data_IF_877130635986
#
_entry.id   IF_877130635986
#
_cell.length_a   1.000
_cell.length_b   1.000
_cell.length_c   1.000
_cell.angle_alpha   90.00
_cell.angle_beta   90.00
_cell.angle_gamma   90.00
#
_symmetry.space_group_name_H-M   'P 1'
#
loop_
_entity.id
_entity.type
_entity.pdbx_description
1 polymer ?
#
# COMPACT_ATOMS: atom_id res chain seq x y z
N UNK A 1 44.38 -43.39 -11.81
CA UNK A 1 43.25 -43.41 -12.97
C UNK A 1 42.06 -43.75 -12.04
N UNK A 2 41.11 -43.18 -12.33
CA UNK A 2 39.78 -42.96 -11.50
C UNK A 2 39.10 -42.39 -10.28
N UNK A 3 39.18 -40.91 -10.15
CA UNK A 3 37.92 -40.12 -9.57
C UNK A 3 37.48 -40.41 -8.28
N UNK A 4 38.61 -39.53 -7.87
CA UNK A 4 38.49 -38.83 -6.43
C UNK A 4 36.92 -37.70 -6.10
N UNK A 5 36.71 -37.35 -7.12
CA UNK A 5 36.03 -35.87 -7.76
C UNK A 5 34.80 -35.74 -7.65
N UNK A 6 34.07 -36.52 -7.17
CA UNK A 6 32.21 -37.04 -7.14
C UNK A 6 31.57 -37.31 -6.18
N UNK A 7 32.10 -37.18 -5.26
CA UNK A 7 31.09 -37.24 -3.66
C UNK A 7 30.93 -35.76 -2.83
N UNK A 8 31.48 -34.76 -3.61
CA UNK A 8 31.57 -33.18 -2.66
C UNK A 8 30.41 -32.16 -3.62
N UNK A 9 30.21 -33.06 -4.57
CA UNK A 9 28.99 -31.94 -5.69
C UNK A 9 27.77 -31.63 -5.75
N UNK A 10 27.38 -32.73 -4.89
CA UNK A 10 25.76 -32.58 -4.85
C UNK A 10 24.81 -32.96 -3.24
N UNK A 11 25.57 -31.83 -2.62
CA UNK A 11 24.41 -31.44 -1.42
C UNK A 11 24.67 -29.66 -0.88
N UNK A 12 25.18 -29.13 -2.08
CA UNK A 12 24.87 -27.46 -2.05
C UNK A 12 24.21 -26.57 -3.18
N UNK A 13 23.26 -27.59 -3.21
CA UNK A 13 22.45 -26.81 -4.41
C UNK A 13 20.86 -27.39 -4.61
N UNK A 14 20.44 -26.44 -3.19
CA UNK A 14 18.82 -25.98 -2.83
C UNK A 14 18.87 -24.52 -2.74
N UNK A 15 19.65 -23.77 -3.17
CA UNK A 15 19.63 -22.95 -3.33
C UNK A 15 18.58 -22.47 -4.96
N UNK A 16 18.10 -23.40 -5.05
CA UNK A 16 16.65 -22.55 -5.83
C UNK A 16 16.37 -21.62 -5.97
N UNK A 17 16.67 -20.79 -6.61
CA UNK A 17 16.60 -19.42 -6.03
C UNK A 17 15.13 -18.78 -5.64
N UNK A 18 15.05 -18.50 -4.37
CA UNK A 18 13.96 -18.17 -4.16
C UNK A 18 14.15 -16.65 -4.79
N UNK A 19 13.53 -16.37 -5.60
CA UNK A 19 13.40 -15.03 -6.78
C UNK A 19 11.88 -14.36 -5.47
N UNK A 20 12.85 -14.01 -4.20
CA UNK A 20 11.64 -13.23 -3.85
C UNK A 20 11.46 -12.13 -4.66
N UNK A 21 10.08 -11.95 -5.15
CA UNK A 21 9.11 -11.44 -5.64
C UNK A 21 9.66 -9.59 -4.84
N UNK A 22 10.76 -9.17 -5.23
CA UNK A 22 10.79 -7.61 -4.56
C UNK A 22 9.98 -6.78 -5.08
N UNK A 23 8.71 -7.38 -4.89
CA UNK A 23 7.46 -5.81 -5.44
C UNK A 23 7.55 -5.25 -4.24
N UNK A 24 7.96 -3.83 -4.77
CA UNK A 24 7.93 -2.67 -3.91
C UNK A 24 7.10 -2.26 -4.25
N UNK A 25 5.92 -2.02 -3.35
CA UNK A 25 5.06 -0.92 -3.50
C UNK A 25 4.83 0.34 -2.89
N UNK A 26 4.33 1.37 -3.40
CA UNK A 26 4.41 3.11 -2.97
C UNK A 26 2.53 3.27 -2.67
N UNK A 27 2.34 3.41 -1.12
CA UNK A 27 1.51 3.81 -1.16
C UNK A 27 1.75 5.71 -1.05
N UNK A 28 0.28 6.13 -1.48
CA UNK A 28 -0.14 7.83 -1.17
C UNK A 28 -1.20 8.07 -1.15
N UNK A 29 -1.43 8.59 0.08
CA UNK A 29 -2.11 9.45 0.13
C UNK A 29 -2.98 10.62 0.33
N UNK A 30 -3.55 11.85 -0.83
CA UNK A 30 -3.37 12.61 -1.34
C UNK A 30 -4.68 13.52 -0.33
N UNK A 31 -4.53 14.89 0.07
CA UNK A 31 -5.61 15.30 0.46
C UNK A 31 -6.20 16.49 -0.83
N UNK A 32 -7.42 16.50 -1.33
CA UNK A 32 -7.79 17.01 -2.61
C UNK A 32 -9.27 17.34 -2.30
N UNK A 33 -9.05 17.87 -0.64
CA UNK A 33 -10.28 18.64 -0.35
C UNK A 33 -10.17 19.87 -0.28
N UNK A 34 -11.00 20.99 -0.73
CA UNK A 34 -11.18 22.31 -0.96
C UNK A 34 -11.58 23.24 0.58
N UNK A 35 -10.96 24.31 -0.19
CA UNK A 35 -11.00 25.56 0.91
C UNK A 35 -9.91 25.46 2.12
N UNK A 36 -9.15 24.69 1.94
CA UNK A 36 -7.98 24.60 2.80
C UNK A 36 -8.26 23.44 3.61
N UNK A 37 -9.34 22.66 3.67
CA UNK A 37 -10.04 21.69 4.81
C UNK A 37 -8.22 20.91 4.76
N UNK A 38 -8.06 20.78 5.88
CA UNK A 38 -7.39 20.17 6.89
C UNK A 38 -7.76 18.73 6.84
N UNK A 39 -6.80 17.27 6.48
CA UNK A 39 -7.28 16.01 6.64
C UNK A 39 -5.95 15.44 7.71
N UNK A 40 -6.88 14.69 8.83
CA UNK A 40 -6.20 14.22 9.86
C UNK A 40 -5.87 12.78 9.11
N UNK A 41 -4.76 11.99 9.26
CA UNK A 41 -4.78 10.67 8.65
C UNK A 41 -3.82 9.80 9.74
N UNK A 42 -4.47 8.72 10.22
CA UNK A 42 -3.97 7.45 10.59
C UNK A 42 -3.42 6.41 9.70
N UNK A 43 -2.49 6.19 9.51
CA UNK A 43 -1.93 5.02 8.65
C UNK A 43 -1.23 3.83 9.34
N UNK A 44 -1.75 2.48 9.12
CA UNK A 44 -0.78 1.26 9.95
C UNK A 44 -1.29 0.02 8.95
N UNK A 45 -0.63 -0.96 9.04
CA UNK A 45 -0.58 -2.58 8.88
C UNK A 45 -0.92 -2.99 10.47
N UNK A 46 -0.37 -4.49 10.31
CA UNK A 46 -0.66 -5.27 11.57
C UNK A 46 1.18 -4.95 12.45
N UNK A 47 1.78 -4.71 11.43
CA UNK A 47 3.26 -5.30 11.90
C UNK A 47 4.09 -3.85 12.00
N UNK A 48 3.79 -2.89 11.53
CA UNK A 48 4.00 -1.07 11.31
C UNK A 48 3.09 -0.21 11.56
N UNK A 49 3.48 0.80 11.75
CA UNK A 49 2.81 1.91 12.38
C UNK A 49 3.58 3.06 11.26
N UNK A 50 3.12 3.77 10.36
CA UNK A 50 3.07 5.00 9.29
C UNK A 50 2.91 5.91 10.35
N UNK A 51 1.73 6.08 11.03
CA UNK A 51 1.69 7.17 12.01
C UNK A 51 0.60 8.09 11.60
N UNK A 52 0.49 9.08 12.57
CA UNK A 52 -0.37 10.14 12.43
C UNK A 52 0.12 11.62 11.80
N UNK A 53 -1.02 12.00 11.08
CA UNK A 53 -0.20 13.58 10.25
C UNK A 53 -1.55 13.98 10.07
N UNK A 54 -1.25 15.91 9.97
CA UNK A 54 -1.88 16.26 9.60
C UNK A 54 -1.74 17.07 7.90
N UNK A 55 -2.77 16.99 6.52
CA UNK A 55 -2.07 17.04 5.57
C UNK A 55 -3.02 18.82 5.33
N UNK A 56 -2.43 19.64 4.60
CA UNK A 56 -2.84 20.34 4.02
C UNK A 56 -3.97 20.28 2.64
N UNK A 57 -4.29 20.90 2.20
CA UNK A 57 -4.98 21.31 0.96
C UNK A 57 -3.74 21.00 0.00
N UNK A 58 -3.75 19.73 -0.86
CA UNK A 58 -2.57 19.39 -2.14
C UNK A 58 -1.81 18.46 -0.89
N UNK A 59 -1.50 18.36 0.31
CA UNK A 59 -0.51 17.28 0.61
C UNK A 59 -0.61 16.07 0.51
N UNK A 60 0.34 15.41 0.73
CA UNK A 60 0.21 13.54 0.90
C UNK A 60 0.77 13.26 2.50
N UNK A 61 0.82 11.91 2.77
CA UNK A 61 1.23 11.07 3.56
C UNK A 61 1.55 9.75 2.23
N UNK A 62 3.17 9.57 2.28
CA UNK A 62 3.57 8.65 1.55
C UNK A 62 4.56 7.65 2.42
N UNK A 63 4.33 6.67 1.78
CA UNK A 63 5.37 5.22 2.53
C UNK A 63 5.52 3.65 1.41
N UNK A 64 6.48 3.05 1.64
CA UNK A 64 6.46 2.01 0.73
C UNK A 64 6.94 0.31 1.30
N UNK A 65 6.51 -0.40 0.95
CA UNK A 65 6.94 -1.71 1.43
C UNK A 65 7.48 -2.42 0.49
N UNK A 66 7.96 -3.61 0.93
CA UNK A 66 8.19 -4.91 -0.31
C UNK A 66 6.76 -5.76 0.66
N UNK A 67 6.47 -6.71 -0.95
CA UNK A 67 5.21 -7.64 -0.63
C UNK A 67 5.87 -8.88 0.01
N UNK A 68 4.99 -9.43 1.18
CA UNK A 68 5.45 -10.49 2.14
C UNK A 68 5.23 -11.61 1.42
N UNK A 69 5.89 -12.83 1.30
CA UNK A 69 5.99 -14.16 0.63
C UNK A 69 4.71 -14.80 0.57
N UNK A 70 3.71 -14.04 1.43
CA UNK A 70 2.25 -14.70 1.61
C UNK A 70 1.38 -14.18 1.01
N UNK A 71 1.84 -12.98 0.07
CA UNK A 71 0.74 -12.00 -0.35
C UNK A 71 -0.45 -11.22 0.93
N UNK A 72 0.01 -11.51 1.83
CA UNK A 72 -1.54 -11.14 2.42
C UNK A 72 -1.03 -9.50 3.16
N UNK A 73 -0.18 -8.95 2.90
CA UNK A 73 0.12 -7.75 3.24
C UNK A 73 -1.12 -6.81 3.00
N UNK A 74 -1.39 -5.99 3.91
CA UNK A 74 -2.88 -5.71 4.50
C UNK A 74 -2.11 -3.74 5.23
N UNK A 75 -2.57 -2.80 4.75
CA UNK A 75 -2.46 -1.22 5.18
C UNK A 75 -3.98 -0.74 5.08
N UNK A 76 -3.83 -0.31 6.45
CA UNK A 76 -5.44 0.67 6.56
C UNK A 76 -4.97 2.13 7.03
N UNK A 77 -6.15 3.23 6.68
CA UNK A 77 -5.85 4.28 7.17
C UNK A 77 -7.28 4.91 7.99
N UNK A 78 -7.34 5.60 8.98
CA UNK A 78 -8.52 6.54 9.84
C UNK A 78 -7.85 7.86 9.23
N UNK A 79 -9.11 8.00 8.72
CA UNK A 79 -9.07 9.70 7.96
C UNK A 79 -10.50 10.31 8.40
N UNK A 80 -10.04 11.77 8.85
CA UNK A 80 -11.23 12.86 9.41
C UNK A 80 -10.91 13.87 8.78
N UNK A 81 -11.96 15.07 8.53
CA UNK A 81 -11.74 15.69 7.77
C UNK A 81 -12.74 16.73 8.34
N UNK A 82 -12.38 18.05 8.89
CA UNK A 82 -12.99 19.14 9.76
C UNK A 82 -13.50 18.74 10.81
N UNK A 83 -14.78 18.76 11.16
CA UNK A 83 -15.22 17.86 11.83
C UNK A 83 -16.64 16.74 11.75
N UNK A 84 -15.88 15.98 10.79
CA UNK A 84 -16.55 14.62 10.23
C UNK A 84 -16.53 13.71 11.12
N UNK A 85 -17.06 12.73 11.51
CA UNK A 85 -16.57 10.92 11.96
C UNK A 85 -15.72 10.64 11.53
N UNK A 86 -14.90 9.94 12.22
CA UNK A 86 -13.82 8.95 11.39
C UNK A 86 -14.00 8.13 10.88
N UNK A 87 -13.12 8.16 9.42
CA UNK A 87 -13.63 7.02 8.08
C UNK A 87 -12.17 6.22 7.89
N UNK A 88 -13.25 4.71 7.89
CA UNK A 88 -11.75 3.80 7.65
C UNK A 88 -11.94 3.34 6.08
N UNK A 89 -10.30 2.84 5.59
CA UNK A 89 -10.24 2.57 4.10
C UNK A 89 -8.80 1.09 4.26
N UNK A 90 -8.82 0.61 3.66
CA UNK A 90 -7.86 -0.23 3.49
C UNK A 90 -7.07 0.20 2.21
N UNK A 91 -5.56 1.30 2.56
CA UNK A 91 -5.01 1.76 1.25
C UNK A 91 -4.22 0.71 0.94
N UNK A 92 -3.94 -0.37 1.22
CA UNK A 92 -3.35 -1.71 0.55
C UNK A 92 -3.89 -2.59 0.81
N UNK A 93 -4.46 -3.63 -0.07
CA UNK A 93 -5.12 -4.87 0.45
C UNK A 93 -4.51 -6.02 -0.66
N UNK A 94 -3.35 -6.92 -0.50
CA UNK A 94 -2.86 -7.45 -1.24
C UNK A 94 -3.84 -8.51 -2.29
N UNK A 95 -4.79 -8.96 -2.11
CA UNK A 95 -6.03 -9.71 -2.59
C UNK A 95 -6.43 -8.69 -3.56
N UNK A 96 -6.72 -7.69 -3.02
CA UNK A 96 -7.46 -6.20 -4.48
C UNK A 96 -6.52 -6.05 -4.92
N UNK A 97 -5.57 -5.55 -4.53
CA UNK A 97 -4.57 -4.37 -4.95
C UNK A 97 -3.72 -4.63 -5.56
N UNK A 98 -3.09 -6.25 -6.03
CA UNK A 98 -2.32 -6.90 -6.27
C UNK A 98 -2.10 -6.65 -7.83
N UNK A 99 -3.51 -6.62 -8.44
CA UNK A 99 -3.51 -6.37 -9.93
C UNK A 99 -3.64 -4.87 -9.90
N UNK A 100 -4.98 -3.84 -9.19
CA UNK A 100 -5.19 -2.59 -9.43
C UNK A 100 -3.63 -1.58 -9.34
N UNK A 101 -2.76 -2.08 -8.51
CA UNK A 101 -1.64 -1.42 -8.02
C UNK A 101 -0.41 -1.85 -8.13
N UNK A 102 0.22 -1.70 -9.49
CA UNK A 102 1.58 -2.67 -10.30
C UNK A 102 2.50 -2.10 -9.35
N UNK A 103 2.70 -0.48 -9.07
CA UNK A 103 3.94 -0.22 -8.05
C UNK A 103 3.60 0.72 -7.26
N UNK A 104 2.38 1.68 -7.32
CA UNK A 104 1.87 2.16 -7.12
C UNK A 104 0.32 2.36 -6.48
N UNK A 105 0.40 2.46 -5.02
CA UNK A 105 -1.61 3.11 -4.61
C UNK A 105 -1.84 3.92 -4.60
N UNK A 106 -2.17 4.72 -5.29
CA UNK A 106 -2.63 5.76 -4.80
C UNK A 106 -4.27 6.51 -4.45
N UNK A 107 -4.12 7.19 -3.58
CA UNK A 107 -5.71 7.62 -3.05
C UNK A 107 -5.69 9.30 -2.90
N UNK A 108 -7.18 9.91 -3.60
CA UNK A 108 -7.43 10.89 -2.81
C UNK A 108 -8.76 10.71 -2.38
N UNK A 109 -8.70 11.94 -0.79
CA UNK A 109 -10.01 12.32 -0.44
C UNK A 109 -10.73 13.74 -1.76
N UNK A 110 -11.16 13.64 -2.07
CA UNK A 110 -12.14 14.81 -3.45
C UNK A 110 -12.49 15.63 -2.61
N UNK A 111 -13.04 16.63 -3.10
CA UNK A 111 -13.43 18.05 -2.43
C UNK A 111 -14.98 17.86 -2.46
N UNK A 112 -15.65 16.73 -2.78
CA UNK A 112 -16.80 15.72 -2.75
C UNK A 112 -16.69 15.18 -1.80
N UNK A 113 -15.44 15.29 -0.56
CA UNK A 113 -15.44 14.06 0.39
C UNK A 113 -15.94 12.75 0.26
N UNK A 114 -15.52 11.89 -0.97
CA UNK A 114 -15.33 10.83 -1.25
C UNK A 114 -13.92 10.40 -1.33
N UNK A 115 -13.68 9.01 -1.58
CA UNK A 115 -12.79 8.62 -1.31
C UNK A 115 -12.35 7.75 -2.87
N UNK A 116 -11.19 8.33 -3.62
CA UNK A 116 -10.84 7.67 -4.72
C UNK A 116 -9.58 6.84 -4.70
N UNK A 117 -9.55 5.77 -5.39
CA UNK A 117 -8.91 4.95 -5.62
C UNK A 117 -7.84 5.25 -7.60
N UNK A 118 -6.85 5.30 -7.53
CA UNK A 118 -5.96 5.37 -8.96
C UNK A 118 -6.17 3.76 -9.49
N UNK A 119 -6.60 3.65 -10.59
CA UNK A 119 -6.57 2.34 -11.03
C UNK A 119 -4.96 2.39 -12.13
N UNK A 120 -3.97 1.42 -11.62
CA UNK A 120 -3.10 1.69 -12.98
C UNK A 120 -3.27 1.05 -14.45
N UNK A 121 -4.60 0.34 -14.34
CA UNK A 121 -5.11 -0.11 -15.81
C UNK A 121 -5.69 0.14 -16.44
N UNK A 122 -6.52 0.85 -15.73
CA UNK A 122 -8.09 1.37 -16.33
C UNK A 122 -7.39 3.17 -16.90
N UNK A 123 -6.79 3.21 -16.31
CA UNK A 123 -6.02 4.94 -15.83
C UNK A 123 -7.20 5.80 -15.58
N UNK A 124 -8.15 5.19 -15.11
CA UNK A 124 -9.23 6.18 -13.72
C UNK A 124 -8.73 5.88 -12.52
N UNK A 125 -9.34 6.89 -12.10
CA UNK A 125 -9.87 7.59 -10.37
C UNK A 125 -11.07 6.72 -10.02
N UNK A 126 -10.84 5.38 -9.41
CA UNK A 126 -12.19 5.01 -8.64
C UNK A 126 -12.68 5.03 -7.81
N UNK A 127 -14.33 5.25 -7.54
CA UNK A 127 -14.73 5.26 -6.40
C UNK A 127 -14.58 4.21 -5.52
N UNK A 128 -14.19 4.55 -3.83
CA UNK A 128 -13.94 3.51 -2.97
C UNK A 128 -15.46 3.41 -1.77
N UNK A 129 -15.66 3.21 -1.64
CA UNK A 129 -16.52 2.99 -0.20
C UNK A 129 -15.34 4.15 1.19
N UNK A 130 -16.11 4.82 1.63
CA UNK A 130 -15.70 4.99 2.90
C UNK A 130 -16.30 4.69 4.12
N UNK A 131 -15.83 3.17 5.13
CA UNK A 131 -16.41 3.28 6.45
C UNK A 131 -16.67 4.25 7.62
N UNK A 132 -17.89 4.57 8.09
CA UNK A 132 -17.35 5.03 9.09
C UNK A 132 -17.14 4.45 10.66
N UNK A 133 -16.47 4.57 11.41
CA UNK A 133 -15.65 4.50 12.62
C UNK A 133 -16.75 4.40 13.81
#
# INVERSE_FOLDING_TARGET
>A
MRSLIKRVAIVTLLLAACRVIDAKIHVQVINRLKNGVRLNVHCRSKDDDIGFHVLEEGDSIEWSFHLNFGMTTLFYCDVQWGDSYWHHFDAYDAGRDSYRCDSKCRWMIGGDKLLYGFNQQSLFWEWFPLIKE
#
